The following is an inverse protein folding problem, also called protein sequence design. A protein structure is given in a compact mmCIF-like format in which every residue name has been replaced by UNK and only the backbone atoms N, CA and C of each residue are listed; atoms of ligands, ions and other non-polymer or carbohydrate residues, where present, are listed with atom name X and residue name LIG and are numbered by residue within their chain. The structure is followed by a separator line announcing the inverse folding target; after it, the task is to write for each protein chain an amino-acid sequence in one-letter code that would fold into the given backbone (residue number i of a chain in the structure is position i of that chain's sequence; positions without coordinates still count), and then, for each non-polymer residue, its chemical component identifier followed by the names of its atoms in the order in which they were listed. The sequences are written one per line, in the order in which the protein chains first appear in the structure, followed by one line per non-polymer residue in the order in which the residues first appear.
data_IF_014198772070
#
_entry.id   IF_014198772070
#
_cell.length_a   1.000
_cell.length_b   1.000
_cell.length_c   1.000
_cell.angle_alpha   90.00
_cell.angle_beta   90.00
_cell.angle_gamma   90.00
#
_symmetry.space_group_name_H-M   'P 1'
#
loop_
_entity.id
_entity.type
_entity.pdbx_description
1 polymer ?
#
# COMPACT_ATOMS: atom_id res chain seq x y z
N UNK A 1 -49.75 -11.06 -15.20
CA UNK A 1 -49.06 -11.70 -13.78
C UNK A 1 -47.51 -11.93 -14.44
N UNK A 2 -46.93 -11.13 -13.68
CA UNK A 2 -44.87 -10.52 -14.43
C UNK A 2 -44.22 -11.96 -13.30
N UNK A 3 -43.39 -12.43 -14.50
CA UNK A 3 -42.43 -13.27 -13.76
C UNK A 3 -40.94 -12.61 -13.26
N UNK A 4 -40.99 -12.09 -11.70
CA UNK A 4 -39.77 -11.72 -11.77
C UNK A 4 -38.86 -13.14 -10.98
N UNK A 5 -37.75 -13.08 -12.29
CA UNK A 5 -37.27 -13.78 -11.68
C UNK A 5 -36.15 -13.38 -11.21
N UNK A 6 -34.51 -13.86 -10.16
CA UNK A 6 -33.52 -13.71 -9.77
C UNK A 6 -33.33 -12.21 -9.25
N UNK A 7 -33.49 -12.51 -7.60
CA UNK A 7 -32.53 -12.04 -6.89
C UNK A 7 -31.26 -12.59 -6.92
N UNK A 8 -30.32 -13.00 -7.39
CA UNK A 8 -29.10 -13.54 -7.05
C UNK A 8 -28.56 -13.29 -5.78
N UNK A 9 -28.99 -14.14 -4.85
CA UNK A 9 -27.83 -14.06 -3.75
C UNK A 9 -26.63 -14.36 -4.17
N UNK A 10 -25.70 -13.81 -4.08
CA UNK A 10 -24.15 -13.54 -5.03
C UNK A 10 -23.47 -14.07 -2.86
N UNK A 11 -23.98 -15.11 -2.36
CA UNK A 11 -23.01 -16.21 -1.44
C UNK A 11 -21.46 -16.03 -2.18
N UNK A 12 -20.87 -14.94 -1.58
CA UNK A 12 -19.50 -15.28 -2.44
C UNK A 12 -18.44 -14.36 -1.28
N UNK A 13 -18.37 -15.33 -0.17
CA UNK A 13 -17.20 -14.60 0.65
C UNK A 13 -16.06 -14.80 0.14
N UNK A 14 -15.82 -13.98 -1.19
CA UNK A 14 -14.52 -14.10 -1.96
C UNK A 14 -13.40 -13.84 -0.37
N UNK A 15 -12.68 -14.88 -0.27
CA UNK A 15 -11.32 -14.87 0.80
C UNK A 15 -10.26 -13.39 0.43
N UNK A 16 -10.83 -12.30 1.01
CA UNK A 16 -9.85 -11.30 0.04
C UNK A 16 -8.98 -11.63 1.56
N UNK A 17 -7.25 -11.94 0.46
CA UNK A 17 -6.51 -12.41 1.20
C UNK A 17 -5.60 -10.83 1.13
N UNK A 18 -5.60 -10.30 2.83
CA UNK A 18 -5.36 -9.33 3.35
C UNK A 18 -3.69 -9.29 3.20
N UNK A 19 -3.38 -8.58 2.29
CA UNK A 19 -1.63 -8.64 2.67
C UNK A 19 -1.31 -8.31 4.01
N UNK A 20 -0.55 -8.97 4.92
CA UNK A 20 0.36 -8.14 5.74
C UNK A 20 0.75 -6.93 5.87
N UNK A 21 -0.03 -5.97 6.54
CA UNK A 21 0.81 -4.35 6.74
C UNK A 21 2.48 -4.28 6.70
N UNK A 22 3.02 -4.88 6.82
CA UNK A 22 4.08 -4.78 7.26
C UNK A 22 5.36 -5.34 5.72
N UNK A 23 4.62 -6.06 5.27
CA UNK A 23 5.14 -6.50 4.00
C UNK A 23 4.74 -5.70 2.92
N UNK A 24 3.72 -4.76 2.59
CA UNK A 24 3.08 -3.76 2.31
C UNK A 24 4.42 -2.84 2.21
N UNK A 25 4.38 -2.22 3.63
CA UNK A 25 4.91 -1.33 4.00
C UNK A 25 6.62 -1.63 3.46
N UNK A 26 7.24 -2.55 3.80
CA UNK A 26 8.21 -3.10 2.96
C UNK A 26 8.33 -2.80 1.37
N UNK A 27 7.74 -3.50 0.95
CA UNK A 27 7.47 -3.13 -0.83
C UNK A 27 7.29 -1.73 -1.15
N UNK A 28 7.23 -0.91 -0.20
CA UNK A 28 6.52 1.15 -0.51
C UNK A 28 7.79 0.89 -0.15
N UNK A 29 9.07 0.58 0.91
CA UNK A 29 10.24 1.35 1.43
C UNK A 29 11.00 0.87 0.29
N UNK A 30 10.97 0.52 -0.75
CA UNK A 30 11.76 0.28 -1.58
C UNK A 30 11.89 0.65 -3.20
N UNK A 31 10.54 1.60 -3.07
CA UNK A 31 9.96 2.39 -3.98
C UNK A 31 11.30 3.78 -4.27
N UNK A 32 11.44 4.51 -5.43
CA UNK A 32 11.70 6.31 -4.50
C UNK A 32 11.12 6.54 -4.57
N UNK A 33 11.49 7.89 -3.54
CA UNK A 33 11.22 9.06 -2.86
C UNK A 33 9.77 10.01 -2.95
N UNK A 34 10.12 10.15 -3.81
CA UNK A 34 8.88 10.83 -5.02
C UNK A 34 7.95 10.29 -5.21
N UNK A 35 7.49 8.94 -5.33
CA UNK A 35 6.69 7.60 -5.58
C UNK A 35 5.84 7.89 -4.35
N UNK A 36 6.61 7.27 -3.24
CA UNK A 36 6.67 6.91 -2.26
C UNK A 36 5.85 7.92 -1.45
N UNK A 37 5.85 9.54 -1.71
CA UNK A 37 5.18 10.48 -0.99
C UNK A 37 4.02 10.78 -1.64
N UNK A 38 4.33 10.55 -3.40
CA UNK A 38 2.51 10.48 -3.89
C UNK A 38 1.81 9.81 -3.51
N UNK A 39 2.07 8.10 -3.24
CA UNK A 39 1.42 7.14 -2.34
C UNK A 39 0.24 8.17 -1.70
N UNK A 40 0.60 8.93 -0.43
CA UNK A 40 -0.45 10.03 0.42
C UNK A 40 -1.89 9.93 -0.04
N UNK A 41 -1.79 9.97 -1.68
CA UNK A 41 -2.92 10.84 -2.26
C UNK A 41 -3.75 9.85 -2.59
N UNK A 42 -3.38 8.61 -2.52
CA UNK A 42 -3.96 7.05 -3.15
C UNK A 42 -4.95 6.84 -2.47
N UNK A 43 -4.89 6.82 -0.64
CA UNK A 43 -5.80 7.03 0.09
C UNK A 43 -5.54 7.30 1.56
N UNK A 44 -6.42 7.13 2.08
CA UNK A 44 -6.44 7.80 4.21
C UNK A 44 -5.70 6.59 4.66
N UNK A 45 -5.30 5.31 4.07
CA UNK A 45 -4.69 4.07 4.67
C UNK A 45 -3.84 4.50 4.21
N UNK A 46 -3.06 4.47 3.11
CA UNK A 46 -1.78 5.02 2.61
C UNK A 46 -1.30 6.41 3.27
N UNK A 47 -1.67 7.26 3.34
CA UNK A 47 -1.70 8.74 3.99
C UNK A 47 -1.48 8.29 4.97
N UNK A 48 -2.08 7.70 6.27
CA UNK A 48 -1.87 7.51 7.74
C UNK A 48 -0.84 6.50 7.92
N UNK A 49 -0.53 5.63 7.36
CA UNK A 49 0.53 4.86 6.82
C UNK A 49 2.59 5.32 6.94
N UNK A 50 2.12 6.16 5.30
CA UNK A 50 3.40 7.07 4.81
C UNK A 50 3.79 8.22 5.83
N UNK A 51 2.89 8.48 6.71
CA UNK A 51 3.21 9.47 7.39
C UNK A 51 3.30 9.08 9.15
N UNK A 52 3.22 7.72 8.84
CA UNK A 52 4.04 7.31 10.30
C UNK A 52 5.14 7.42 10.40
N UNK A 53 5.97 7.93 11.79
CA UNK A 53 7.40 7.75 12.27
C UNK A 53 8.02 7.30 11.88
N UNK A 54 7.79 5.71 12.35
CA UNK A 54 8.63 4.48 12.05
C UNK A 54 8.76 3.88 10.92
N UNK A 55 7.66 4.49 10.12
CA UNK A 55 7.90 4.07 8.52
C UNK A 55 8.35 5.10 7.98
N UNK A 56 8.70 6.10 8.20
CA UNK A 56 9.20 7.56 8.20
C UNK A 56 10.93 7.51 8.30
N UNK A 57 11.23 7.04 9.27
CA UNK A 57 12.67 6.81 9.68
C UNK A 57 13.49 5.43 8.55
N UNK A 58 12.50 4.25 8.72
CA UNK A 58 12.59 3.42 7.60
C UNK A 58 13.15 3.92 6.00
N UNK A 59 12.12 4.61 5.95
CA UNK A 59 12.22 5.09 4.30
C UNK A 59 13.36 5.61 4.42
N UNK A 60 13.73 6.39 5.37
CA UNK A 60 15.09 7.19 5.49
C UNK A 60 16.14 7.09 5.19
N UNK A 61 16.80 6.32 5.97
CA UNK A 61 17.75 5.22 6.41
C UNK A 61 17.72 4.40 4.72
N UNK A 62 17.07 3.82 4.36
CA UNK A 62 16.76 2.94 3.32
C UNK A 62 17.05 3.81 1.58
N UNK A 63 16.61 4.99 1.72
CA UNK A 63 17.21 5.67 1.17
C UNK A 63 18.47 6.43 0.87
N UNK A 64 19.37 6.69 1.83
CA UNK A 64 20.54 6.96 2.45
C UNK A 64 21.52 5.88 1.71
N UNK A 65 21.37 4.91 1.83
CA UNK A 65 21.98 3.92 1.28
C UNK A 65 21.90 3.66 -0.76
N UNK A 66 20.61 3.71 -1.05
CA UNK A 66 20.86 3.98 -2.41
C UNK A 66 21.61 5.51 -2.95
N UNK A 67 21.72 6.27 -2.44
CA UNK A 67 22.72 7.88 -2.72
C UNK A 67 23.87 7.56 -2.92
N UNK A 68 24.58 6.42 -1.40
CA UNK A 68 25.43 6.24 -1.53
C UNK A 68 26.13 5.21 -2.52
N UNK A 69 25.54 4.11 -3.28
CA UNK A 69 26.19 3.85 -4.26
C UNK A 69 26.37 3.99 -5.56
N UNK A 70 25.35 5.46 -5.82
CA UNK A 70 25.74 6.17 -7.14
C UNK A 70 26.55 6.78 -7.54
N UNK A 71 27.54 6.99 -6.44
CA UNK A 71 29.08 7.72 -6.23
C UNK A 71 30.34 6.82 -7.09
N UNK A 72 30.19 5.28 -7.69
CA UNK A 72 31.40 4.83 -7.65
C UNK A 72 30.90 4.73 -9.57
#
# INVERSE_FOLDING_TARGET
MRNDNRVEEHSGLSATVKMPHDIVMEIISRWPLKFVVQCKLLSKNFKGRISHPEFSKTLFQRQKVTLHNSSI
#
